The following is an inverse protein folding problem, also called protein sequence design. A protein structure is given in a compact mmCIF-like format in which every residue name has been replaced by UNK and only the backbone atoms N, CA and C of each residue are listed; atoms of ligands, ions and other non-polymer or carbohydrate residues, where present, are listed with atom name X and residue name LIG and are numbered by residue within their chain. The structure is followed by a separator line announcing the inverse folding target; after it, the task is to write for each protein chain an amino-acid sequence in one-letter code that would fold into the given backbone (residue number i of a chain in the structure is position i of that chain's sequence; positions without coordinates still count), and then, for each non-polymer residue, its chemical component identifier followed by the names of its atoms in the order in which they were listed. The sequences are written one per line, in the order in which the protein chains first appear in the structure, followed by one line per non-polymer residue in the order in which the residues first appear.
data_IF_453325424848
#
_entry.id   IF_453325424848
#
_cell.length_a   1.000
_cell.length_b   1.000
_cell.length_c   1.000
_cell.angle_alpha   90.00
_cell.angle_beta   90.00
_cell.angle_gamma   90.00
#
_symmetry.space_group_name_H-M   'P 1'
#
loop_
_entity.id
_entity.type
_entity.pdbx_description
1 polymer ?
#
# COMPACT_ATOMS: atom_id res chain seq x y z
N UNK A 1 10.34 -17.85 11.57
CA UNK A 1 9.26 -18.11 10.51
C UNK A 1 9.51 -19.14 9.31
N UNK A 2 9.71 -20.16 8.30
CA UNK A 2 9.53 -20.35 7.52
C UNK A 2 9.48 -19.54 6.14
N UNK A 3 10.49 -19.02 4.95
CA UNK A 3 9.91 -18.17 4.00
C UNK A 3 8.95 -19.40 2.86
N UNK A 4 8.25 -18.26 2.41
CA UNK A 4 7.59 -19.03 1.07
C UNK A 4 8.15 -19.60 -0.18
N UNK A 5 7.94 -20.72 0.06
CA UNK A 5 8.82 -21.67 -1.10
C UNK A 5 8.85 -20.77 -2.58
N UNK A 6 8.69 -19.90 -2.97
CA UNK A 6 8.57 -19.62 -4.09
C UNK A 6 9.78 -18.97 -4.79
N UNK A 7 10.76 -19.00 -5.65
CA UNK A 7 11.95 -18.34 -5.93
C UNK A 7 11.82 -16.78 -5.85
N UNK A 8 10.97 -16.15 -6.16
CA UNK A 8 10.66 -14.92 -6.23
C UNK A 8 11.19 -14.56 -4.98
N UNK A 9 10.37 -15.06 -4.02
CA UNK A 9 10.39 -14.74 -2.39
C UNK A 9 11.89 -14.76 -2.10
N UNK A 10 12.53 -15.42 -2.26
CA UNK A 10 14.32 -15.73 -2.30
C UNK A 10 14.74 -14.71 -2.41
N UNK A 11 14.84 -13.74 -3.72
CA UNK A 11 14.89 -12.83 -4.53
C UNK A 11 14.30 -11.51 -3.35
N UNK A 12 12.83 -11.14 -3.12
CA UNK A 12 12.65 -10.46 -2.44
C UNK A 12 13.36 -10.40 -0.91
N UNK A 13 13.22 -11.26 -0.19
CA UNK A 13 14.31 -11.17 1.12
C UNK A 13 15.61 -10.99 0.83
N UNK A 14 16.62 -11.20 -0.20
CA UNK A 14 17.49 -11.06 -0.40
C UNK A 14 17.88 -9.37 -0.79
N UNK A 15 16.89 -8.90 -1.48
CA UNK A 15 16.79 -7.55 -1.73
C UNK A 15 16.70 -6.70 -0.45
N UNK A 16 15.46 -6.59 0.01
CA UNK A 16 14.68 -5.93 1.11
C UNK A 16 15.71 -5.87 2.78
N UNK A 17 16.45 -7.46 2.72
CA UNK A 17 17.48 -7.57 3.82
C UNK A 17 18.57 -6.52 3.71
N UNK A 18 18.90 -6.13 2.46
CA UNK A 18 19.57 -5.11 2.40
C UNK A 18 19.20 -3.12 2.21
N UNK A 19 17.88 -2.73 1.67
CA UNK A 19 17.75 -1.93 1.87
C UNK A 19 16.98 -1.10 2.75
N UNK A 20 16.40 -1.83 4.01
CA UNK A 20 15.65 -1.17 4.88
C UNK A 20 15.41 -1.99 6.37
N UNK A 21 15.30 -1.30 7.03
CA UNK A 21 15.17 -1.78 8.45
C UNK A 21 14.17 -3.28 9.01
N UNK A 22 13.17 -3.24 8.12
CA UNK A 22 11.94 -4.42 8.53
C UNK A 22 12.29 -5.33 7.20
N UNK A 23 13.13 -5.38 6.31
CA UNK A 23 12.59 -6.37 5.05
C UNK A 23 12.59 -7.52 5.71
N UNK A 24 13.15 -8.15 6.67
CA UNK A 24 12.98 -9.68 6.93
C UNK A 24 11.76 -9.74 7.21
N UNK A 25 11.08 -9.22 8.48
CA UNK A 25 10.00 -8.96 9.30
C UNK A 25 8.71 -8.84 8.16
N UNK A 26 8.97 -7.45 7.25
CA UNK A 26 7.64 -7.35 6.23
C UNK A 26 7.34 -8.54 5.64
N UNK A 27 8.67 -9.21 5.27
CA UNK A 27 8.17 -10.88 4.50
C UNK A 27 7.71 -12.09 5.48
N UNK A 28 7.96 -11.78 6.47
CA UNK A 28 7.57 -12.88 6.98
C UNK A 28 6.84 -13.38 8.21
N UNK A 29 6.63 -11.61 8.62
CA UNK A 29 5.31 -11.17 9.74
C UNK A 29 4.70 -10.51 9.59
N UNK A 30 4.03 -9.62 8.44
CA UNK A 30 3.53 -8.82 7.44
C UNK A 30 2.52 -9.65 6.82
N UNK A 31 1.10 -9.68 7.34
CA UNK A 31 0.24 -9.89 6.55
C UNK A 31 -0.93 -8.48 6.39
N UNK A 32 -1.97 -8.67 5.05
CA UNK A 32 -2.75 -7.43 5.10
C UNK A 32 -4.20 -7.94 4.71
N UNK A 33 -5.03 -7.30 5.16
CA UNK A 33 -6.54 -6.95 4.19
C UNK A 33 -5.87 -6.00 2.93
N UNK A 34 -6.80 -6.40 1.68
CA UNK A 34 -6.43 -5.09 1.06
C UNK A 34 -8.13 -5.19 -0.22
N UNK A 35 -7.98 -3.81 -0.43
CA UNK A 35 -9.68 -4.06 -0.66
C UNK A 35 -9.75 -2.85 -1.96
N UNK A 36 -9.95 -3.97 -3.29
CA UNK A 36 -9.62 -3.48 -4.56
C UNK A 36 -10.90 -2.80 -5.34
N UNK A 37 -10.52 -1.60 -5.89
CA UNK A 37 -12.05 -0.53 -6.43
C UNK A 37 -11.57 -0.50 -7.67
N UNK A 38 -12.39 -0.43 -8.74
CA UNK A 38 -12.56 -0.25 -10.34
C UNK A 38 -12.20 1.27 -10.19
N UNK A 39 -11.93 1.57 -11.53
CA UNK A 39 -12.14 3.05 -12.23
C UNK A 39 -12.90 3.04 -13.77
N UNK A 40 -13.13 3.92 -13.91
CA UNK A 40 -13.67 4.20 -15.53
C UNK A 40 -12.68 4.59 -16.70
N UNK A 41 -11.90 5.72 -16.00
CA UNK A 41 -10.93 6.27 -17.12
C UNK A 41 -10.14 7.02 -16.38
N UNK A 42 -8.77 7.38 -16.35
CA UNK A 42 -7.78 8.02 -16.48
C UNK A 42 -7.97 9.15 -15.25
N UNK A 43 -9.17 10.15 -15.22
CA UNK A 43 -9.31 10.78 -14.49
C UNK A 43 -10.02 10.25 -13.14
N UNK A 44 -10.94 9.53 -13.10
CA UNK A 44 -10.96 8.72 -12.00
C UNK A 44 -10.30 7.75 -11.14
N UNK A 45 -9.34 7.51 -11.80
CA UNK A 45 -8.66 6.06 -11.54
C UNK A 45 -7.58 7.54 -10.43
N UNK A 46 -6.65 8.47 -10.86
CA UNK A 46 -6.22 9.70 -10.71
C UNK A 46 -6.65 9.88 -8.97
N UNK A 47 -8.18 10.53 -9.38
CA UNK A 47 -9.06 10.91 -8.13
C UNK A 47 -9.42 9.93 -6.63
N UNK A 48 -9.18 8.65 -7.28
CA UNK A 48 -9.61 7.67 -6.28
C UNK A 48 -8.17 7.27 -5.73
N UNK A 49 -7.12 7.36 -6.43
CA UNK A 49 -5.81 7.07 -6.21
C UNK A 49 -5.41 8.09 -5.09
N UNK A 50 -5.76 9.56 -5.28
CA UNK A 50 -5.59 10.36 -4.03
C UNK A 50 -6.62 10.43 -2.65
N UNK A 51 -7.27 9.84 -3.40
CA UNK A 51 -8.69 9.79 -2.23
C UNK A 51 -7.94 8.69 -1.43
N UNK A 52 -7.38 7.34 -2.15
CA UNK A 52 -7.15 6.23 -1.25
C UNK A 52 -6.38 6.11 -0.36
N UNK A 53 -4.82 7.25 -0.99
CA UNK A 53 -3.74 7.97 -0.16
C UNK A 53 -4.08 8.62 1.17
N UNK A 54 -4.76 9.43 0.86
CA UNK A 54 -4.86 10.39 2.58
C UNK A 54 -6.04 9.84 3.16
N UNK A 55 -7.12 9.07 3.13
CA UNK A 55 -8.32 8.52 3.94
C UNK A 55 -7.16 7.53 4.73
N UNK A 56 -6.25 6.80 3.62
CA UNK A 56 -6.13 5.34 4.01
C UNK A 56 -4.91 5.34 5.41
N UNK A 57 -4.26 5.71 5.93
CA UNK A 57 -3.42 5.98 7.44
C UNK A 57 -4.77 6.63 8.31
N UNK A 58 -5.74 6.75 8.36
CA UNK A 58 -6.99 7.06 9.37
C UNK A 58 -7.61 6.07 9.48
N UNK A 59 -8.10 5.61 8.06
CA UNK A 59 -8.64 3.85 8.42
C UNK A 59 -7.78 3.10 8.59
N UNK A 60 -6.69 2.96 8.50
CA UNK A 60 -5.64 1.85 8.78
C UNK A 60 -5.61 2.19 10.33
N UNK A 61 -6.01 3.19 11.19
CA UNK A 61 -5.74 3.74 12.45
C UNK A 61 -7.08 3.31 13.50
N UNK A 62 -8.45 3.09 12.52
CA UNK A 62 -9.74 2.51 12.66
C UNK A 62 -9.34 0.86 12.87
N UNK A 63 -8.89 0.32 11.65
CA UNK A 63 -9.13 -1.16 11.55
C UNK A 63 -7.44 -1.44 11.92
N UNK A 64 -6.60 -0.82 12.81
CA UNK A 64 -5.66 -1.85 12.94
C UNK A 64 -5.67 -3.25 13.94
N UNK A 65 -4.76 -4.20 14.06
CA UNK A 65 -5.50 -5.15 14.54
C UNK A 65 -4.03 -5.96 14.78
N UNK A 66 -2.71 -5.76 15.13
CA UNK A 66 -1.25 -6.09 15.48
C UNK A 66 -0.97 -5.60 16.57
N UNK A 67 -1.83 -6.42 17.90
CA UNK A 67 -1.44 -6.07 19.54
C UNK A 67 -0.07 -6.28 20.07
N UNK A 68 0.53 -7.26 18.91
CA UNK A 68 1.76 -7.49 19.44
C UNK A 68 3.15 -7.87 17.89
N UNK A 69 4.20 -7.64 18.21
CA UNK A 69 5.34 -7.86 17.50
C UNK A 69 6.54 -8.37 18.23
N UNK A 70 6.70 -9.04 17.45
CA UNK A 70 8.37 -10.23 17.81
C UNK A 70 8.06 -10.77 19.37
N UNK A 71 6.89 -11.17 19.67
CA UNK A 71 6.58 -11.68 20.86
C UNK A 71 6.08 -10.53 22.02
N UNK A 72 6.68 -9.05 21.94
CA UNK A 72 6.34 -7.99 22.60
C UNK A 72 5.34 -7.51 22.16
N UNK A 73 4.55 -6.74 23.22
CA UNK A 73 3.60 -5.62 22.75
C UNK A 73 4.06 -4.49 21.51
N UNK A 74 2.82 -4.39 20.94
CA UNK A 74 3.22 -3.34 20.03
C UNK A 74 3.23 -1.69 20.20
N UNK A 75 4.32 -1.38 20.37
CA UNK A 75 4.67 -0.34 20.69
C UNK A 75 3.83 1.24 19.34
N UNK A 76 3.75 0.56 18.39
CA UNK A 76 3.13 1.66 17.12
C UNK A 76 1.75 1.41 16.72
N UNK A 77 1.09 2.41 16.38
CA UNK A 77 -0.23 2.29 16.27
C UNK A 77 -0.14 2.13 14.82
N UNK A 78 0.27 2.16 13.56
CA UNK A 78 0.64 1.78 12.78
C UNK A 78 1.55 0.82 12.37
N UNK A 79 1.61 -0.40 12.78
CA UNK A 79 2.87 -0.96 12.90
C UNK A 79 3.39 -1.67 11.06
N UNK A 80 1.99 -2.16 10.33
CA UNK A 80 2.34 -2.38 8.71
C UNK A 80 2.58 -1.01 8.04
N UNK A 81 2.55 -0.29 8.35
CA UNK A 81 2.61 1.36 7.52
C UNK A 81 3.91 1.22 8.12
N UNK A 82 4.21 1.28 8.69
CA UNK A 82 5.58 1.73 9.63
C UNK A 82 6.63 1.04 9.08
N UNK A 83 6.54 -0.30 9.12
CA UNK A 83 7.01 -1.31 8.06
C UNK A 83 7.57 -0.94 6.68
N UNK A 84 6.01 -0.25 6.05
CA UNK A 84 6.11 0.01 4.76
C UNK A 84 7.43 1.39 4.47
N UNK A 85 7.05 2.37 5.57
CA UNK A 85 7.92 3.46 5.36
C UNK A 85 9.08 3.64 5.36
N UNK A 86 9.55 2.48 6.49
CA UNK A 86 11.28 2.46 6.46
C UNK A 86 11.99 1.08 5.71
N UNK A 87 11.17 0.93 5.04
CA UNK A 87 11.84 -0.44 4.04
C UNK A 87 12.77 0.16 2.71
N UNK A 88 11.76 0.42 1.51
CA UNK A 88 12.68 0.85 -0.03
C UNK A 88 11.15 2.35 -0.13
N UNK A 89 11.76 3.11 0.08
CA UNK A 89 11.41 4.69 -0.67
C UNK A 89 10.82 4.84 -1.93
N UNK A 90 11.86 3.63 -2.92
CA UNK A 90 11.53 4.01 -4.20
C UNK A 90 10.54 3.03 -4.97
N UNK A 91 9.59 2.57 -3.90
CA UNK A 91 8.80 1.71 -4.64
C UNK A 91 7.42 1.58 -3.21
N UNK A 92 7.72 2.28 -1.92
CA UNK A 92 7.12 2.04 -1.13
C UNK A 92 6.02 3.29 -0.51
N UNK A 93 5.24 3.58 0.04
CA UNK A 93 5.08 4.86 0.36
C UNK A 93 3.71 5.44 -0.38
N UNK A 94 3.33 7.11 -0.52
CA UNK A 94 2.63 7.50 -1.55
C UNK A 94 3.81 7.51 -2.88
N UNK A 95 2.86 7.57 -3.65
CA UNK A 95 3.36 7.80 -5.35
C UNK A 95 3.80 9.01 -5.49
N UNK A 96 5.22 9.30 -5.74
CA UNK A 96 5.61 11.10 -5.95
C UNK A 96 5.12 11.64 -7.08
N UNK A 97 4.35 12.86 -7.00
CA UNK A 97 4.05 13.70 -7.31
C UNK A 97 2.10 13.32 -8.07
N UNK A 98 1.80 11.96 -7.02
CA UNK A 98 0.77 12.37 -7.28
C UNK A 98 -0.33 13.45 -7.18
N UNK A 99 -0.28 14.21 -5.97
CA UNK A 99 -1.00 15.51 -6.01
C UNK A 99 -0.37 16.96 -6.54
N UNK A 100 0.41 16.54 -7.69
CA UNK A 100 0.13 17.51 -8.99
C UNK A 100 -0.68 17.28 -9.47
N UNK A 101 -1.61 18.40 -9.50
CA UNK A 101 -2.68 18.66 -10.55
C UNK A 101 -2.77 18.17 -12.21
N UNK A 102 -1.38 18.18 -12.77
CA UNK A 102 -1.24 17.25 -13.85
C UNK A 102 -1.01 15.70 -13.84
N UNK A 103 -0.72 15.50 -12.91
CA UNK A 103 -0.25 13.99 -12.95
C UNK A 103 -1.24 12.86 -13.22
N UNK A 104 -1.15 12.03 -14.12
CA UNK A 104 -1.89 11.45 -14.82
C UNK A 104 -0.83 9.98 -14.92
N UNK A 105 -1.76 8.67 -16.07
CA UNK A 105 -0.83 7.59 -16.05
C UNK A 105 0.42 7.91 -16.76
N UNK A 106 0.60 8.67 -17.59
CA UNK A 106 1.97 8.82 -17.99
C UNK A 106 3.42 8.96 -16.76
N UNK A 107 3.08 9.63 -15.54
CA UNK A 107 3.82 9.77 -14.67
C UNK A 107 3.97 8.58 -14.00
N UNK A 108 2.73 7.86 -13.50
CA UNK A 108 2.49 6.51 -13.03
C UNK A 108 3.34 5.79 -13.64
N UNK A 109 3.28 5.66 -15.24
CA UNK A 109 3.94 4.54 -15.90
C UNK A 109 5.65 4.85 -15.85
N UNK A 110 6.09 6.57 -16.06
CA UNK A 110 7.42 6.92 -15.71
C UNK A 110 8.07 6.19 -14.13
N UNK A 111 7.46 6.48 -13.30
CA UNK A 111 7.76 6.14 -11.93
C UNK A 111 7.92 4.64 -12.19
N UNK A 112 7.12 3.92 -12.56
CA UNK A 112 7.15 2.25 -12.10
C UNK A 112 8.23 1.68 -12.85
N UNK A 113 8.27 2.42 -14.08
CA UNK A 113 9.58 2.00 -15.55
C UNK A 113 10.54 2.28 -15.16
N UNK A 114 10.70 3.43 -14.57
CA UNK A 114 11.92 4.23 -14.17
C UNK A 114 12.93 3.60 -12.50
N UNK A 115 12.10 2.51 -11.73
CA UNK A 115 12.02 1.70 -10.76
C UNK A 115 13.09 0.98 -10.55
N UNK A 116 14.20 0.86 -10.25
CA UNK A 116 15.35 -0.59 -10.08
C UNK A 116 14.58 -1.48 -9.41
N UNK A 117 14.74 -2.70 -10.70
CA UNK A 117 13.62 -4.10 -10.48
C UNK A 117 14.62 -4.76 -8.96
N UNK A 118 14.07 -4.95 -8.03
CA UNK A 118 13.85 -6.33 -7.58
C UNK A 118 15.34 -7.41 -8.10
N UNK A 119 14.29 -7.96 -9.43
CA UNK A 119 14.93 -9.04 -10.15
C UNK A 119 14.39 -8.93 -10.91
N UNK A 120 14.92 -9.45 -12.16
CA UNK A 120 14.67 -9.49 -13.68
C UNK A 120 14.28 -10.84 -13.21
N UNK A 121 12.56 -10.95 -13.70
CA UNK A 121 11.80 -12.41 -14.32
C UNK A 121 11.88 -12.11 -15.91
N UNK A 122 12.61 -13.14 -16.57
CA UNK A 122 13.06 -13.30 -18.02
C UNK A 122 12.19 -14.32 -18.03
N UNK A 123 11.33 -15.11 -17.54
CA UNK A 123 10.77 -16.77 -17.89
C UNK A 123 9.86 -16.39 -19.04
N UNK A 124 9.55 -15.30 -19.24
CA UNK A 124 8.28 -14.70 -20.98
C UNK A 124 9.14 -13.95 -21.62
N UNK A 125 10.47 -13.83 -21.80
CA UNK A 125 11.35 -13.29 -22.72
C UNK A 125 11.32 -14.54 -23.99
N UNK A 126 11.14 -14.14 -24.96
CA UNK A 126 11.28 -14.99 -26.35
C UNK A 126 12.40 -15.72 -26.30
N UNK A 127 14.14 -15.29 -25.58
CA UNK A 127 15.17 -15.99 -25.77
C UNK A 127 14.82 -16.88 -24.46
N UNK A 128 14.34 -16.66 -23.42
CA UNK A 128 14.05 -17.68 -22.15
C UNK A 128 13.03 -18.96 -22.72
N UNK A 129 12.53 -18.07 -23.35
CA UNK A 129 11.54 -19.54 -24.06
C UNK A 129 11.92 -20.30 -24.99
N UNK A 130 12.97 -19.94 -25.51
CA UNK A 130 13.73 -20.73 -26.63
C UNK A 130 14.93 -21.43 -26.14
N UNK A 131 15.58 -21.16 -24.97
CA UNK A 131 16.50 -21.41 -24.62
C UNK A 131 16.16 -23.15 -23.47
N UNK A 132 14.96 -22.98 -23.42
CA UNK A 132 14.88 -24.08 -22.17
C UNK A 132 15.21 -24.31 -20.82
N UNK A 133 15.30 -22.84 -20.40
CA UNK A 133 16.24 -22.53 -18.86
C UNK A 133 15.05 -22.88 -17.95
N UNK A 134 15.55 -23.08 -16.44
CA UNK A 134 14.65 -23.17 -15.65
C UNK A 134 14.36 -22.07 -15.37
N UNK A 135 12.94 -21.53 -14.43
CA UNK A 135 12.91 -20.81 -13.61
C UNK A 135 13.29 -20.52 -12.93
N UNK A 136 14.49 -20.78 -12.05
CA UNK A 136 15.22 -20.13 -11.26
C UNK A 136 16.59 -19.60 -11.91
N UNK A 137 17.03 -19.73 -13.52
CA UNK A 137 18.16 -19.71 -13.92
C UNK A 137 17.26 -18.18 -14.70
N UNK A 138 16.14 -18.09 -14.49
CA UNK A 138 15.48 -16.83 -15.26
C UNK A 138 15.32 -15.89 -14.35
N UNK A 139 15.61 -15.66 -13.13
CA UNK A 139 15.54 -15.10 -11.88
C UNK A 139 16.59 -14.79 -11.53
N UNK A 140 16.84 -13.65 -11.27
CA UNK A 140 18.35 -12.97 -11.46
C UNK A 140 18.07 -11.26 -10.57
N UNK A 141 19.01 -11.11 -9.56
CA UNK A 141 19.25 -10.12 -9.10
C UNK A 141 19.38 -8.58 -10.22
N UNK A 142 18.11 -7.82 -10.00
CA UNK A 142 18.47 -6.50 -10.92
C UNK A 142 18.68 -4.96 -10.04
N UNK A 143 19.24 -5.47 -8.93
CA UNK A 143 18.82 -4.18 -8.00
C UNK A 143 19.02 -2.59 -8.40
N UNK A 144 20.01 -2.37 -9.43
CA UNK A 144 20.19 -1.02 -10.07
C UNK A 144 20.01 -0.89 -11.55
N UNK A 145 18.90 -1.70 -12.03
CA UNK A 145 18.67 -2.13 -13.42
C UNK A 145 17.20 -1.43 -13.88
N UNK A 146 16.59 -0.64 -13.86
CA UNK A 146 15.28 -0.47 -14.47
C UNK A 146 14.87 -1.34 -15.34
N UNK A 147 13.56 -1.17 -15.67
CA UNK A 147 12.72 -1.79 -16.86
C UNK A 147 13.19 -1.54 -18.43
N UNK A 148 13.81 -0.42 -18.87
CA UNK A 148 14.22 -0.29 -20.09
C UNK A 148 15.61 -1.03 -20.03
N UNK A 149 16.54 -1.16 -18.90
CA UNK A 149 18.00 -2.10 -18.63
C UNK A 149 17.57 -3.37 -18.52
N UNK A 150 16.86 -3.68 -18.52
CA UNK A 150 16.52 -5.05 -18.54
C UNK A 150 15.66 -5.58 -19.33
N UNK A 151 14.98 -5.00 -19.77
CA UNK A 151 14.17 -5.20 -21.38
C UNK A 151 14.46 -4.33 -22.35
N UNK A 152 15.21 -4.55 -22.70
CA UNK A 152 15.82 -3.35 -23.76
C UNK A 152 15.26 -3.72 -24.97
N UNK A 153 15.10 -2.42 -25.90
CA UNK A 153 14.96 -2.17 -27.31
C UNK A 153 13.54 -3.14 -28.03
N UNK A 154 12.27 -3.28 -27.00
CA UNK A 154 11.57 -3.60 -27.19
C UNK A 154 10.12 -3.39 -26.37
N UNK A 155 8.91 -3.68 -26.71
CA UNK A 155 7.92 -3.37 -25.90
C UNK A 155 7.85 -4.69 -25.20
N UNK A 156 7.50 -3.97 -23.71
CA UNK A 156 6.92 -4.90 -22.54
C UNK A 156 5.50 -5.79 -22.99
N UNK A 157 5.79 -7.12 -22.53
CA UNK A 157 4.91 -8.06 -22.61
C UNK A 157 3.86 -7.95 -21.31
N UNK A 158 2.73 -8.26 -21.48
CA UNK A 158 1.81 -8.15 -19.76
C UNK A 158 2.30 -8.77 -18.76
N UNK A 159 2.66 -10.20 -19.01
CA UNK A 159 3.66 -10.96 -17.97
C UNK A 159 4.83 -10.13 -17.58
N UNK A 160 5.41 -9.30 -17.98
CA UNK A 160 6.60 -8.40 -17.72
C UNK A 160 6.37 -6.82 -16.84
N UNK A 161 4.84 -6.61 -17.81
CA UNK A 161 4.45 -5.42 -17.22
C UNK A 161 3.55 -5.25 -15.53
N UNK A 162 3.01 -6.79 -15.25
CA UNK A 162 2.32 -7.42 -13.96
C UNK A 162 3.82 -7.40 -13.13
N UNK A 163 4.79 -8.07 -14.18
CA UNK A 163 6.18 -8.79 -13.10
C UNK A 163 6.39 -7.47 -12.34
N UNK A 164 6.77 -6.43 -12.65
CA UNK A 164 7.17 -4.77 -12.74
C UNK A 164 6.48 -3.72 -11.52
N UNK A 165 5.06 -4.36 -12.20
CA UNK A 165 3.94 -3.12 -11.04
C UNK A 165 3.63 -3.74 -9.43
N UNK A 166 3.76 -5.67 -9.79
CA UNK A 166 3.70 -6.52 -8.20
C UNK A 166 5.05 -6.00 -7.47
N UNK A 167 6.14 -5.24 -7.74
CA UNK A 167 7.26 -5.10 -6.90
C UNK A 167 6.96 -3.90 -6.55
N UNK A 168 6.05 -3.12 -7.18
CA UNK A 168 5.92 -1.58 -6.57
C UNK A 168 4.67 -1.70 -5.17
N UNK A 169 5.07 -1.12 -4.09
CA UNK A 169 4.38 -1.77 -2.51
C UNK A 169 3.86 0.02 -2.01
N UNK A 170 3.67 0.61 -2.60
CA UNK A 170 2.64 2.25 -3.18
C UNK A 170 1.57 1.56 -1.73
N UNK A 171 1.02 2.59 -0.76
CA UNK A 171 0.00 2.59 -0.19
C UNK A 171 -0.98 2.62 -1.15
N UNK A 172 -1.11 2.79 -2.13
CA UNK A 172 -2.64 2.66 -3.01
C UNK A 172 -1.53 2.40 -4.38
N UNK A 173 -2.36 1.25 -4.87
CA UNK A 173 -1.34 0.87 -6.27
C UNK A 173 -2.32 0.93 -7.25
N UNK A 174 -1.79 1.15 -8.49
CA UNK A 174 -2.91 1.25 -9.67
C UNK A 174 -2.51 -0.12 -10.69
N UNK A 175 -3.56 -0.84 -10.86
CA UNK A 175 -3.45 -1.83 -12.00
C UNK A 175 -4.27 -2.09 -12.94
N UNK A 176 -5.00 -2.65 -13.77
CA UNK A 176 -6.68 -2.92 -13.87
C UNK A 176 -7.35 -2.70 -13.25
N UNK A 177 -7.02 -2.17 -11.66
CA UNK A 177 -7.91 -1.72 -10.81
C UNK A 177 -7.38 -0.86 -9.60
N UNK A 178 -7.61 -0.17 -8.71
CA UNK A 178 -6.88 0.48 -7.31
C UNK A 178 -7.13 -0.53 -6.14
N UNK A 179 -5.74 -0.57 -5.71
CA UNK A 179 -5.75 -1.66 -4.74
C UNK A 179 -5.38 -0.67 -3.78
N UNK A 180 -6.03 -0.67 -2.51
CA UNK A 180 -5.68 -0.01 -1.21
C UNK A 180 -4.97 -0.90 -0.39
N UNK A 181 -3.94 -0.69 0.21
CA UNK A 181 -3.04 -2.01 1.03
C UNK A 181 -2.75 -1.38 2.23
N UNK A 182 -3.22 -0.75 3.38
CA UNK A 182 -3.07 0.40 4.29
C UNK A 182 -3.07 -1.05 5.43
N UNK A 183 -4.15 -1.57 5.52
CA UNK A 183 -4.46 -2.57 6.52
C UNK A 183 -3.71 -3.60 6.63
N UNK A 184 -3.90 -3.27 8.00
CA UNK A 184 -3.74 -4.85 8.91
C UNK A 184 -4.13 -6.24 8.43
N UNK A 185 -4.05 -7.49 8.43
CA UNK A 185 -4.32 -8.68 8.30
C UNK A 185 -5.76 -8.69 9.47
N UNK A 186 -6.96 -8.41 8.92
CA UNK A 186 -8.06 -8.00 9.88
C UNK A 186 -9.20 -9.88 9.56
N UNK A 187 -9.59 -10.24 10.58
CA UNK A 187 -10.84 -11.21 10.74
C UNK A 187 -11.79 -11.03 10.17
N UNK A 188 -12.67 -11.61 9.70
CA UNK A 188 -13.32 -11.63 8.27
C UNK A 188 -14.35 -10.33 8.37
N UNK A 189 -15.16 -10.55 9.66
CA UNK A 189 -16.14 -9.35 10.37
C UNK A 189 -15.57 -7.90 9.75
N UNK A 190 -14.37 -8.05 10.52
CA UNK A 190 -13.71 -6.51 9.91
C UNK A 190 -13.18 -6.41 8.36
N UNK A 191 -13.07 -7.74 7.95
CA UNK A 191 -12.73 -7.00 6.68
C UNK A 191 -13.68 -7.12 6.05
N UNK A 192 -15.02 -7.22 5.79
CA UNK A 192 -16.30 -6.94 5.30
C UNK A 192 -16.98 -5.31 5.80
N UNK A 193 -16.40 -5.38 7.07
CA UNK A 193 -16.86 -3.47 7.73
C UNK A 193 -15.99 -2.33 6.66
N UNK A 194 -14.58 -3.00 6.13
CA UNK A 194 -13.72 -1.79 5.50
C UNK A 194 -14.37 -1.71 4.47
N UNK A 195 -14.67 -3.40 3.67
CA UNK A 195 -15.30 -3.29 2.74
C UNK A 195 -16.44 -2.51 2.37
N UNK A 196 -17.55 -2.47 3.00
CA UNK A 196 -18.38 -1.42 3.22
C UNK A 196 -18.28 0.04 2.88
N UNK A 197 -17.31 0.21 4.55
CA UNK A 197 -17.17 1.29 4.49
C UNK A 197 -16.21 2.38 3.08
N UNK A 198 -15.08 1.32 2.17
CA UNK A 198 -14.95 1.67 1.23
C UNK A 198 -15.45 2.02 0.20
N UNK A 199 -16.40 0.81 0.24
CA UNK A 199 -17.37 0.80 -0.59
C UNK A 199 -18.46 2.13 -0.69
N UNK A 200 -19.16 2.72 0.75
CA UNK A 200 -19.47 3.61 0.80
C UNK A 200 -19.03 5.02 0.38
N UNK A 201 -17.66 4.90 0.43
CA UNK A 201 -16.95 6.48 0.21
C UNK A 201 -16.64 6.42 -1.05
N UNK A 202 -16.14 5.43 -1.96
CA UNK A 202 -16.13 5.57 -3.10
C UNK A 202 -16.68 5.30 -4.37
N UNK A 203 -18.33 5.16 -4.07
CA UNK A 203 -19.34 4.52 -4.74
C UNK A 203 -20.41 5.47 -4.61
N UNK A 204 -20.65 5.68 -3.33
CA UNK A 204 -21.55 6.94 -3.15
C UNK A 204 -21.30 8.31 -3.23
N UNK A 205 -21.68 8.57 -4.18
CA UNK A 205 -21.31 10.39 -5.05
C UNK A 205 -21.58 11.09 -3.79
N UNK A 206 -22.73 11.28 -3.12
CA UNK A 206 -22.10 11.99 -1.52
C UNK A 206 -21.34 12.46 -1.18
N UNK A 207 -21.00 10.98 -0.60
CA UNK A 207 -19.80 10.61 0.62
C UNK A 207 -18.33 11.14 -0.60
N UNK A 208 -18.00 10.72 -1.66
CA UNK A 208 -16.66 10.67 -2.53
C UNK A 208 -16.85 12.74 -2.89
N UNK A 209 -17.53 13.00 -3.14
CA UNK A 209 -17.88 14.45 -3.33
C UNK A 209 -17.59 15.45 -2.21
N UNK A 210 -17.82 14.79 -0.74
CA UNK A 210 -17.25 15.32 0.01
C UNK A 210 -16.19 15.24 0.24
N UNK A 211 -15.77 13.77 0.41
CA UNK A 211 -14.00 13.59 0.29
C UNK A 211 -13.14 14.70 -0.63
N UNK A 212 -13.65 14.23 -1.83
CA UNK A 212 -13.17 15.79 -2.92
C UNK A 212 -13.03 17.14 -2.58
N UNK A 213 -14.01 17.62 -2.02
CA UNK A 213 -14.35 18.41 -1.98
C UNK A 213 -13.61 18.91 -0.11
N UNK A 214 -13.26 18.33 0.93
CA UNK A 214 -12.20 18.09 2.18
C UNK A 214 -11.32 18.56 1.70
N UNK A 215 -10.46 17.12 0.84
CA UNK A 215 -9.16 16.76 0.51
C UNK A 215 -8.38 17.80 -0.73
N UNK A 216 -9.47 18.62 -1.35
CA UNK A 216 -9.51 19.96 -2.80
C UNK A 216 -8.01 20.71 -2.28
N UNK A 217 -6.66 20.58 -3.16
CA UNK A 217 -5.45 21.46 -3.11
C UNK A 217 -4.35 20.48 -2.22
N UNK A 218 -4.86 19.18 -1.18
CA UNK A 218 -4.26 18.89 -0.40
C UNK A 218 -2.31 18.53 -0.94
N UNK A 219 -1.69 18.93 -0.21
CA UNK A 219 -0.20 18.47 -0.72
C UNK A 219 0.23 16.87 -0.21
N UNK A 220 1.40 16.82 -1.20
CA UNK A 220 1.92 15.42 -0.23
C UNK A 220 2.41 15.74 0.68
N UNK A 221 3.09 16.71 1.72
CA UNK A 221 3.56 16.69 2.25
C UNK A 221 2.73 16.50 3.34
N UNK A 222 1.65 17.24 3.13
CA UNK A 222 0.79 16.87 4.57
C UNK A 222 -0.27 16.04 4.67
N UNK A 223 -0.27 14.61 3.31
CA UNK A 223 -0.05 13.60 4.06
C UNK A 223 0.83 12.34 4.44
N UNK A 224 1.97 13.08 4.35
CA UNK A 224 3.29 12.30 4.98
C UNK A 224 3.29 13.18 6.83
N UNK A 225 2.39 14.47 7.14
CA UNK A 225 2.17 14.90 8.28
C UNK A 225 1.14 14.43 9.18
N UNK A 226 0.24 13.78 8.16
CA UNK A 226 -1.05 13.55 8.87
C UNK A 226 -0.22 11.36 9.45
N UNK A 227 0.17 10.68 8.50
CA UNK A 227 1.03 9.49 8.46
C UNK A 227 1.55 9.68 9.90
N UNK A 228 3.10 10.46 10.01
CA UNK A 228 4.05 10.97 11.31
C UNK A 228 2.73 11.01 12.34
N UNK A 229 1.88 12.01 12.43
CA UNK A 229 0.97 12.22 13.56
C UNK A 229 0.42 11.35 14.01
N UNK A 230 -0.31 10.37 13.19
CA UNK A 230 -0.58 9.08 13.82
C UNK A 230 0.11 8.10 14.39
N UNK A 231 1.55 7.88 14.03
CA UNK A 231 2.32 7.29 14.40
C UNK A 231 2.93 7.95 15.70
N UNK A 232 2.80 9.09 15.30
CA UNK A 232 3.37 9.73 16.84
C UNK A 232 2.70 9.62 18.19
N UNK A 233 1.54 9.74 18.05
CA UNK A 233 0.08 10.35 18.92
C UNK A 233 -0.98 9.67 19.24
N UNK A 234 -0.68 8.41 18.35
CA UNK A 234 -1.73 7.37 18.52
C UNK A 234 -3.57 8.26 18.95
N UNK A 235 -3.86 7.48 19.63
CA UNK A 235 -5.83 8.08 19.68
C UNK A 235 -5.53 9.76 20.14
N UNK A 236 -4.63 10.68 20.32
CA UNK A 236 -4.34 11.89 20.58
C UNK A 236 -4.22 12.49 19.46
N UNK A 237 -4.27 11.68 18.12
CA UNK A 237 -3.32 12.09 17.12
C UNK A 237 -4.86 12.96 16.36
N UNK A 238 -3.75 14.42 15.42
CA UNK A 238 -4.74 15.09 14.78
C UNK A 238 -4.42 15.21 13.01
N UNK A 239 -4.77 14.00 12.64
CA UNK A 239 -4.17 13.83 10.91
C UNK A 239 -5.13 15.22 10.36
N UNK A 240 -4.46 15.80 9.85
CA UNK A 240 -4.63 17.11 8.90
C UNK A 240 -5.59 17.91 9.71
N UNK A 241 -4.84 18.27 10.72
CA UNK A 241 -5.51 18.83 11.73
C UNK A 241 -7.00 18.64 12.60
N UNK A 242 -7.48 17.42 11.95
CA UNK A 242 -8.87 17.28 12.88
C UNK A 242 -8.74 15.88 13.80
N UNK A 243 -9.38 16.17 15.19
CA UNK A 243 -9.37 14.68 15.86
C UNK A 243 -9.89 13.66 15.81
N UNK A 244 -9.25 12.51 15.48
CA UNK A 244 -9.89 11.20 15.06
C UNK A 244 -11.17 10.95 15.58
N UNK A 245 -12.20 11.72 16.63
CA UNK A 245 -13.52 11.28 16.64
C UNK A 245 -14.04 12.06 15.44
N UNK A 246 -13.63 13.54 15.13
CA UNK A 246 -14.16 13.93 13.76
C UNK A 246 -14.03 12.81 12.41
N UNK A 247 -12.75 12.73 12.08
CA UNK A 247 -12.54 11.26 11.33
C UNK A 247 -13.90 10.24 11.35
N UNK A 248 -13.78 9.61 12.14
CA UNK A 248 -14.83 8.69 12.95
C UNK A 248 -16.28 8.85 12.13
N UNK A 249 -16.38 10.53 12.59
CA UNK A 249 -18.31 10.76 12.13
C UNK A 249 -18.27 11.05 10.58
N UNK A 250 -17.13 11.81 9.95
CA UNK A 250 -17.14 12.40 9.15
C UNK A 250 -16.92 11.21 7.91
N UNK A 251 -16.06 10.15 8.03
CA UNK A 251 -16.09 8.68 7.45
C UNK A 251 -17.33 7.68 7.66
N UNK A 252 -18.46 8.08 8.48
CA UNK A 252 -19.33 7.61 8.52
C UNK A 252 -18.82 6.06 9.41
N UNK A 253 -18.02 6.22 10.75
CA UNK A 253 -17.63 4.72 11.18
C UNK A 253 -18.64 4.57 12.81
N UNK A 254 -19.17 5.66 12.81
CA UNK A 254 -19.94 5.11 14.15
C UNK A 254 -20.53 4.07 14.18
N UNK A 255 -21.29 3.89 13.45
CA UNK A 255 -22.12 2.74 13.33
C UNK A 255 -21.51 1.24 13.32
N UNK A 256 -20.15 1.56 12.63
CA UNK A 256 -19.70 0.45 11.89
C UNK A 256 -18.88 -0.42 12.73
N UNK A 257 -18.11 0.50 13.95
CA UNK A 257 -17.11 -0.03 14.56
C UNK A 257 -17.19 -0.59 16.22
N UNK A 258 -18.94 -0.19 16.83
CA UNK A 258 -18.96 -0.18 17.81
C UNK A 258 -18.89 -1.25 18.00
N UNK A 259 -18.94 -2.26 17.85
CA UNK A 259 -18.68 -3.82 18.40
C UNK A 259 -17.66 -4.85 17.83
N UNK A 260 -16.55 -4.30 17.42
CA UNK A 260 -15.20 -4.84 17.11
C UNK A 260 -14.58 -4.94 17.93
N UNK A 261 -13.84 -5.91 18.45
CA UNK A 261 -12.28 -6.25 19.20
C UNK A 261 -11.36 -5.34 18.58
N UNK A 262 -10.94 -4.33 18.89
CA UNK A 262 -9.86 -3.19 18.73
C UNK A 262 -10.53 -2.31 18.22
N UNK A 263 -11.76 -2.16 18.35
CA UNK A 263 -12.50 -0.31 18.34
C UNK A 263 -11.80 0.13 19.53
N UNK A 264 -11.60 1.88 19.67
CA UNK A 264 -11.17 2.57 20.11
C UNK A 264 -11.94 2.82 21.14
N UNK A 265 -13.12 1.98 21.34
CA UNK A 265 -14.25 1.93 22.77
C UNK A 265 -13.59 0.79 23.62
N UNK A 266 -13.29 -0.44 22.46
CA UNK A 266 -12.61 -1.12 23.30
C UNK A 266 -10.70 -1.39 23.27
N UNK A 267 -10.31 -0.40 24.62
CA UNK A 267 -9.40 -0.13 24.52
C UNK A 267 -8.47 -1.67 24.76
N UNK A 268 -9.04 -2.43 25.13
CA UNK A 268 -8.45 -3.61 26.02
C UNK A 268 -7.12 -4.58 25.17
N UNK A 269 -7.56 -3.96 23.56
CA UNK A 269 -6.28 -5.10 22.55
C UNK A 269 -5.29 -3.87 22.29
N UNK A 270 -5.33 -2.67 22.55
CA UNK A 270 -4.06 -2.08 22.37
C UNK A 270 -3.83 -1.08 23.58
N UNK A 271 -4.64 -0.80 24.94
CA UNK A 271 -4.28 -0.59 25.85
C UNK A 271 -3.63 -1.32 26.83
N UNK A 272 -2.14 -1.04 27.50
CA UNK A 272 -1.14 -1.31 28.19
C UNK A 272 -0.10 -1.09 27.43
#
# INVERSE_FOLDING_TARGET
MPVNPKDRYDAMTDYLGRVGQFGPCMMRCSASTQVSIDYVDERDSIEKLRLGTVIGPILAYFFRNTPYFEGEKNPWPLLRQRMWDYLDFQRTNVLPGLFDPRYGWEDYAIDVLSTPLMFADLTHTPEAVASGATPKELHRPAFRENAGEVYPDRELNPYEINHIISTHFNDVRLKNFIELRHWDSLPIERAERLTEIVSSLFYVPEHRDRLESYFEGISEEEVFEAKANIQAHGREATPYGQPLHFWKEFLGLEGLLSDIPGDPKHPDVFQE
#
